data_IF_408182131227
#
_entry.id   IF_408182131227
#
_cell.length_a   1.000
_cell.length_b   1.000
_cell.length_c   1.000
_cell.angle_alpha   90.00
_cell.angle_beta   90.00
_cell.angle_gamma   90.00
#
_symmetry.space_group_name_H-M   'P 1'
#
loop_
_entity.id
_entity.type
_entity.pdbx_description
1 polymer ?
#
# COMPACT_ATOMS: atom_id res chain seq x y z
N UNK A 1 -27.39 -0.51 20.90
CA UNK A 1 -26.34 0.30 20.77
C UNK A 1 -25.40 0.12 19.59
N UNK A 2 -25.34 1.21 18.34
CA UNK A 2 -24.69 1.12 17.41
C UNK A 2 -23.06 1.15 18.10
N UNK A 3 -21.91 0.87 17.18
CA UNK A 3 -20.86 1.54 17.44
C UNK A 3 -20.20 2.71 17.84
N UNK A 4 -21.15 3.64 17.00
CA UNK A 4 -20.49 4.96 16.92
C UNK A 4 -21.55 5.58 18.19
N UNK A 5 -22.24 5.01 18.83
CA UNK A 5 -23.46 5.16 20.35
C UNK A 5 -22.29 4.97 21.02
N UNK A 6 -22.01 3.44 21.42
CA UNK A 6 -20.83 2.65 22.13
C UNK A 6 -19.83 3.89 22.60
N UNK A 7 -19.28 4.24 21.36
CA UNK A 7 -17.84 4.98 21.34
C UNK A 7 -17.71 6.50 21.66
N UNK A 8 -19.16 7.15 21.60
CA UNK A 8 -19.90 8.45 22.22
C UNK A 8 -19.77 8.45 23.83
N UNK A 9 -20.56 7.13 24.08
CA UNK A 9 -20.42 7.02 25.35
C UNK A 9 -19.64 6.59 26.52
N UNK A 10 -18.70 5.87 25.58
CA UNK A 10 -17.38 5.81 26.54
C UNK A 10 -16.37 6.96 26.47
N UNK A 11 -16.11 7.47 25.27
CA UNK A 11 -15.67 9.07 24.85
C UNK A 11 -15.89 10.05 26.38
N UNK A 12 -17.21 10.14 26.87
CA UNK A 12 -17.63 10.91 27.87
C UNK A 12 -17.02 11.02 29.43
N UNK A 13 -16.55 9.41 29.56
CA UNK A 13 -16.01 8.92 30.65
C UNK A 13 -14.64 9.04 30.86
N UNK A 14 -13.98 9.75 29.30
CA UNK A 14 -12.15 9.91 29.68
C UNK A 14 -11.82 10.96 30.05
N UNK A 15 -10.71 11.12 31.43
CA UNK A 15 -9.65 12.15 31.09
C UNK A 15 -9.85 12.99 30.22
N UNK A 16 -9.39 14.33 30.16
CA UNK A 16 -8.87 15.44 29.06
C UNK A 16 -7.81 14.33 28.58
N UNK A 17 -6.27 14.30 29.02
CA UNK A 17 -5.57 13.58 28.84
C UNK A 17 -5.69 12.26 27.64
N UNK A 18 -6.49 11.33 28.39
CA UNK A 18 -6.63 10.11 27.62
C UNK A 18 -8.09 10.25 26.28
N UNK A 19 -8.80 11.25 26.42
CA UNK A 19 -9.33 11.64 25.35
C UNK A 19 -9.01 12.37 24.26
N UNK A 20 -7.68 13.15 24.53
CA UNK A 20 -6.73 13.53 23.17
C UNK A 20 -6.01 12.27 23.03
N UNK A 21 -5.13 11.38 23.57
CA UNK A 21 -4.84 10.00 23.24
C UNK A 21 -5.92 9.49 22.18
N UNK A 22 -7.00 9.41 22.60
CA UNK A 22 -7.76 8.22 22.05
C UNK A 22 -8.10 9.28 20.54
N UNK A 23 -8.05 10.29 20.25
CA UNK A 23 -8.33 11.42 19.66
C UNK A 23 -7.56 11.09 18.39
N UNK A 24 -6.07 11.17 19.24
CA UNK A 24 -5.05 10.79 18.00
C UNK A 24 -4.98 9.07 17.36
N UNK A 25 -5.57 8.67 18.09
CA UNK A 25 -5.60 7.21 17.38
C UNK A 25 -6.42 6.77 16.53
N UNK A 26 -7.59 7.67 16.62
CA UNK A 26 -8.89 7.63 16.14
C UNK A 26 -8.07 8.34 14.36
N UNK A 27 -7.33 9.09 14.63
CA UNK A 27 -6.93 10.14 13.29
C UNK A 27 -5.74 9.06 12.77
N UNK A 28 -5.06 8.60 12.97
CA UNK A 28 -3.86 7.69 12.81
C UNK A 28 -4.83 6.59 11.92
N UNK A 29 -6.22 6.08 12.42
CA UNK A 29 -7.03 5.19 11.50
C UNK A 29 -7.05 5.69 10.79
N UNK A 30 -7.80 7.22 10.66
CA UNK A 30 -8.58 7.37 9.60
C UNK A 30 -7.08 7.85 8.27
N UNK A 31 -6.21 7.87 8.52
CA UNK A 31 -4.91 7.90 7.56
C UNK A 31 -4.84 6.57 7.28
N UNK A 32 -4.12 5.76 7.90
CA UNK A 32 -4.02 4.75 8.02
C UNK A 32 -5.07 3.82 6.66
N UNK A 33 -6.68 4.15 6.84
CA UNK A 33 -7.47 3.35 6.20
C UNK A 33 -7.81 4.33 5.11
N UNK A 34 -7.66 5.79 4.52
CA UNK A 34 -7.96 6.55 3.98
C UNK A 34 -6.81 5.85 2.68
N UNK A 35 -5.43 5.81 3.08
CA UNK A 35 -4.82 5.05 1.95
C UNK A 35 -4.94 3.70 1.69
N UNK A 36 -5.63 2.75 2.30
CA UNK A 36 -5.68 1.50 2.22
C UNK A 36 -6.60 1.36 1.23
N UNK A 37 -7.74 2.97 0.94
CA UNK A 37 -8.62 2.96 -0.21
C UNK A 37 -7.94 3.06 -1.33
N UNK A 38 -7.26 3.96 -1.55
CA UNK A 38 -5.90 4.36 -2.73
C UNK A 38 -5.21 3.23 -2.66
N UNK A 39 -5.39 2.93 -2.10
CA UNK A 39 -3.85 1.54 -2.52
C UNK A 39 -4.60 0.54 -3.20
N UNK A 40 -6.13 0.44 -2.78
CA UNK A 40 -7.14 0.00 -3.91
C UNK A 40 -7.67 -0.13 -5.04
N UNK A 41 -7.69 1.12 -5.22
CA UNK A 41 -7.75 1.71 -6.12
C UNK A 41 -6.66 2.02 -7.32
N UNK A 42 -5.20 1.63 -7.09
CA UNK A 42 -4.03 1.28 -7.60
C UNK A 42 -3.64 0.21 -7.83
N UNK A 43 -4.51 -1.03 -7.12
CA UNK A 43 -4.36 -2.17 -7.69
C UNK A 43 -4.96 -2.15 -8.53
N UNK A 44 -6.60 -1.99 -9.01
CA UNK A 44 -7.52 -2.02 -10.53
C UNK A 44 -6.83 -0.83 -11.49
N UNK A 45 -5.31 -0.06 -10.90
CA UNK A 45 -4.76 0.65 -11.96
C UNK A 45 -3.55 -0.87 -12.59
N UNK A 46 -3.07 -1.27 -11.96
CA UNK A 46 -1.78 -2.28 -11.81
C UNK A 46 -2.78 -3.27 -12.85
N UNK A 47 -3.69 -4.15 -12.48
CA UNK A 47 -4.44 -5.10 -13.70
C UNK A 47 -4.54 -4.39 -14.81
N UNK A 48 -5.33 -3.12 -14.70
CA UNK A 48 -5.65 -2.23 -16.01
C UNK A 48 -4.03 -1.95 -17.28
N UNK A 49 -3.01 -1.41 -16.18
CA UNK A 49 -1.86 -1.71 -16.60
C UNK A 49 -1.55 -2.51 -17.53
N UNK A 50 -1.55 -4.15 -16.69
CA UNK A 50 -1.10 -5.05 -17.18
C UNK A 50 -1.66 -5.18 -18.50
N UNK A 51 -3.07 -5.45 -18.39
CA UNK A 51 -3.89 -5.45 -19.71
C UNK A 51 -3.87 -4.68 -20.93
N UNK A 52 -3.16 -3.78 -20.44
CA UNK A 52 -2.81 -2.53 -21.69
C UNK A 52 -1.41 -3.11 -22.25
N UNK A 53 -0.44 -3.49 -21.51
CA UNK A 53 0.71 -4.07 -21.75
C UNK A 53 0.82 -5.70 -22.24
N UNK A 54 0.24 -6.09 -21.65
CA UNK A 54 -0.22 -7.78 -22.15
C UNK A 54 -0.32 -7.74 -23.75
N UNK A 55 0.24 -8.54 -24.91
CA UNK A 55 0.30 -8.25 -26.43
C UNK A 55 0.79 -7.17 -26.95
N UNK A 56 1.37 -6.05 -26.37
CA UNK A 56 2.47 -5.21 -26.67
C UNK A 56 3.52 -5.68 -27.23
N UNK A 57 4.08 -6.53 -26.36
CA UNK A 57 5.37 -8.06 -26.99
C UNK A 57 5.03 -8.25 -28.11
N UNK A 58 6.02 -7.56 -29.37
CA UNK A 58 5.89 -8.06 -30.20
C UNK A 58 6.32 -9.49 -30.59
N UNK A 59 6.68 -10.00 -31.47
CA UNK A 59 6.92 -11.26 -31.89
C UNK A 59 8.29 -11.55 -31.63
N UNK A 60 8.89 -9.97 -31.81
CA UNK A 60 10.92 -9.79 -31.41
C UNK A 60 11.30 -10.22 -29.62
N UNK A 61 9.99 -9.85 -29.29
CA UNK A 61 10.77 -10.22 -27.80
C UNK A 61 10.59 -11.93 -27.10
N UNK A 62 12.02 -11.89 -26.70
CA UNK A 62 13.02 -13.25 -26.50
C UNK A 62 11.55 -13.73 -25.85
N UNK A 63 10.94 -15.28 -25.84
CA UNK A 63 10.17 -16.30 -25.23
C UNK A 63 11.32 -17.10 -24.29
N UNK A 64 12.47 -17.03 -24.70
CA UNK A 64 13.43 -18.17 -23.96
C UNK A 64 14.36 -17.95 -23.17
N UNK A 65 14.33 -16.36 -22.37
CA UNK A 65 14.96 -15.77 -21.42
C UNK A 65 15.59 -17.01 -20.27
N UNK A 66 16.82 -17.28 -20.22
CA UNK A 66 16.98 -17.87 -19.00
C UNK A 66 17.50 -17.11 -17.95
N UNK A 67 18.61 -17.70 -17.12
CA UNK A 67 19.74 -17.48 -16.35
C UNK A 67 20.46 -16.80 -16.94
N UNK A 68 21.00 -18.25 -18.06
CA UNK A 68 22.24 -17.72 -18.38
C UNK A 68 22.66 -16.07 -20.07
N UNK A 69 21.08 -15.40 -19.59
CA UNK A 69 21.05 -14.17 -20.39
C UNK A 69 20.76 -12.83 -19.45
N UNK A 70 20.92 -13.60 -17.98
CA UNK A 70 20.86 -12.08 -17.29
C UNK A 70 22.34 -11.93 -17.17
N UNK A 71 22.48 -10.53 -16.84
CA UNK A 71 23.70 -10.45 -16.96
C UNK A 71 23.99 -10.23 -15.49
N UNK A 72 25.84 -10.74 -14.95
CA UNK A 72 25.83 -10.92 -13.56
C UNK A 72 25.84 -9.69 -12.92
N UNK A 73 25.72 -9.58 -11.78
CA UNK A 73 25.53 -8.24 -10.56
C UNK A 73 26.86 -8.54 -10.17
N UNK A 74 27.46 -6.65 -10.64
CA UNK A 74 28.67 -6.69 -10.71
C UNK A 74 28.60 -5.85 -9.17
N UNK A 75 29.63 -6.47 -8.17
CA UNK A 75 29.86 -5.91 -7.05
C UNK A 75 29.87 -4.40 -7.18
N UNK A 76 29.31 -3.84 -6.14
CA UNK A 76 29.02 -2.24 -5.55
C UNK A 76 30.66 -2.39 -5.86
N UNK A 77 31.30 -1.43 -6.98
CA UNK A 77 32.73 -0.94 -6.55
C UNK A 77 33.00 -0.16 -5.24
N UNK A 78 32.80 -0.12 -3.99
CA UNK A 78 33.61 0.43 -3.26
C UNK A 78 34.77 0.80 -2.68
N UNK A 79 34.65 2.38 -3.48
CA UNK A 79 35.77 3.10 -3.88
C UNK A 79 36.09 3.37 -2.35
N UNK A 80 37.46 2.71 -2.03
CA UNK A 80 38.39 2.89 -0.82
C UNK A 80 38.68 4.16 -0.14
#
# INVERSE_FOLDING_TARGET
MSVAENLYHHSRNLPDQAAHEALDFIQFLEQCYADKATLRSRSKDTESFLAAVAGTLGDDFPNDITGDDLGKDAPRTEFG
#
